data_IF_127996853029
#
_entry.id   IF_127996853029
#
_cell.length_a   1.000
_cell.length_b   1.000
_cell.length_c   1.000
_cell.angle_alpha   90.00
_cell.angle_beta   90.00
_cell.angle_gamma   90.00
#
_symmetry.space_group_name_H-M   'P 1'
#
loop_
_entity.id
_entity.type
_entity.pdbx_description
1 polymer ?
#
# COMPACT_ATOMS: atom_id res chain seq x y z
N UNK A 1 18.81 -1.28 10.45
CA UNK A 1 18.21 -0.94 9.20
C UNK A 1 17.48 -2.17 8.87
N UNK A 2 16.04 -1.54 8.32
CA UNK A 2 14.98 -2.69 8.09
C UNK A 2 14.88 -2.22 6.80
N UNK A 3 14.99 -2.87 5.73
CA UNK A 3 14.59 -3.39 4.38
C UNK A 3 13.39 -3.60 3.96
N UNK A 4 12.89 -3.37 2.80
CA UNK A 4 12.23 -4.77 2.62
C UNK A 4 12.84 -5.70 1.95
N UNK A 5 12.10 -7.14 2.42
CA UNK A 5 12.56 -8.50 1.77
C UNK A 5 11.62 -8.94 1.44
N UNK A 6 12.14 -10.48 0.89
CA UNK A 6 11.45 -11.76 0.01
C UNK A 6 10.18 -11.71 1.12
N UNK A 7 10.31 -11.90 2.28
CA UNK A 7 9.64 -12.19 3.49
C UNK A 7 8.39 -11.49 2.80
N UNK A 8 8.28 -9.79 3.15
CA UNK A 8 7.39 -9.24 3.19
C UNK A 8 6.28 -9.02 1.73
N UNK A 9 7.50 -9.46 0.26
CA UNK A 9 6.65 -9.66 -0.83
C UNK A 9 5.84 -11.47 -0.71
N UNK A 10 6.47 -12.04 -0.47
CA UNK A 10 5.91 -13.80 0.10
C UNK A 10 4.51 -13.28 0.53
N UNK A 11 4.38 -12.56 1.95
CA UNK A 11 3.82 -12.15 2.47
C UNK A 11 2.35 -11.68 1.82
N UNK A 12 2.36 -10.41 1.20
CA UNK A 12 1.67 -9.77 0.49
C UNK A 12 1.12 -10.75 -0.72
N UNK A 13 2.01 -11.16 -1.68
CA UNK A 13 0.78 -11.77 -2.52
C UNK A 13 0.75 -13.41 -2.39
N UNK A 14 0.64 -13.95 -0.65
CA UNK A 14 0.10 -14.51 -0.09
C UNK A 14 -1.06 -14.32 -0.10
N UNK A 15 -1.68 -13.23 0.55
CA UNK A 15 -3.43 -11.82 0.05
C UNK A 15 -3.18 -12.41 -0.80
N UNK A 16 -3.10 -11.66 -1.75
CA UNK A 16 -3.51 -11.16 -2.93
C UNK A 16 -3.82 -12.79 -4.01
N UNK A 17 -2.95 -13.78 -3.55
CA UNK A 17 -3.66 -14.98 -4.33
C UNK A 17 -4.90 -15.44 -4.02
N UNK A 18 -5.00 -15.50 -2.14
CA UNK A 18 -6.55 -16.10 -1.50
C UNK A 18 -7.58 -15.80 -1.65
N UNK A 19 -7.67 -14.21 -1.81
CA UNK A 19 -8.68 -13.52 -1.62
C UNK A 19 -8.38 -12.58 -2.49
N UNK A 20 -9.76 -11.95 -3.42
CA UNK A 20 -9.40 -10.33 -3.99
C UNK A 20 -9.29 -9.16 -3.10
N UNK A 21 -8.01 -8.88 -3.03
CA UNK A 21 -7.46 -7.73 -2.51
C UNK A 21 -7.78 -6.51 -2.96
N UNK A 22 -8.82 -6.11 -3.00
CA UNK A 22 -9.40 -4.72 -3.41
C UNK A 22 -8.86 -3.44 -2.58
N UNK A 23 -8.27 -1.95 -3.14
CA UNK A 23 -8.40 -1.17 -2.15
C UNK A 23 -9.65 -0.91 -1.69
N UNK A 24 -9.94 -0.80 -0.59
CA UNK A 24 -10.99 -0.62 0.31
C UNK A 24 -11.35 1.17 0.11
N UNK A 25 -10.17 1.73 0.85
CA UNK A 25 -10.00 3.06 1.20
C UNK A 25 -8.38 3.53 0.90
N UNK A 26 -8.48 5.17 0.52
CA UNK A 26 -7.23 5.95 0.67
C UNK A 26 -7.57 6.30 2.00
N UNK A 27 -6.57 6.62 2.74
CA UNK A 27 -6.28 7.58 3.87
C UNK A 27 -5.23 8.72 3.60
N UNK A 28 -5.55 9.93 3.30
CA UNK A 28 -4.37 11.22 3.04
C UNK A 28 -3.99 12.11 4.51
N UNK A 29 -2.85 11.45 4.95
CA UNK A 29 -2.84 12.54 6.04
C UNK A 29 -1.81 13.33 6.05
N UNK A 30 -1.60 14.49 7.00
CA UNK A 30 -0.65 15.57 7.18
C UNK A 30 0.94 15.11 6.81
N UNK A 31 1.05 13.75 7.08
CA UNK A 31 2.86 13.33 7.49
C UNK A 31 2.94 12.10 6.60
N UNK A 32 1.52 11.64 6.24
CA UNK A 32 1.56 9.97 5.35
C UNK A 32 0.33 9.80 4.74
N UNK A 33 0.45 8.71 4.04
CA UNK A 33 -0.18 8.09 3.02
C UNK A 33 -0.97 6.58 3.63
N UNK A 34 -2.06 6.21 3.51
CA UNK A 34 -1.97 4.92 3.98
C UNK A 34 -3.49 4.37 3.08
N UNK A 35 -3.17 3.24 2.33
CA UNK A 35 -3.40 2.58 1.60
C UNK A 35 -4.42 0.73 2.15
N UNK A 36 -6.12 0.91 2.30
CA UNK A 36 -6.35 -0.09 2.90
C UNK A 36 -7.24 -1.00 2.12
N UNK A 37 -6.20 -2.13 2.21
CA UNK A 37 -6.96 -3.19 1.64
C UNK A 37 -8.17 -4.30 2.32
N UNK A 38 -8.47 -4.96 1.68
CA UNK A 38 -10.14 -5.36 2.33
C UNK A 38 -9.19 -6.39 3.60
N UNK A 39 -7.96 -7.13 3.79
CA UNK A 39 -7.96 -7.94 4.42
C UNK A 39 -6.46 -7.39 5.50
N UNK A 40 -5.60 -6.09 4.94
CA UNK A 40 -4.84 -5.38 5.62
C UNK A 40 -4.99 -4.14 5.00
N UNK A 41 -3.54 -3.32 5.93
CA UNK A 41 -3.48 -2.29 5.70
C UNK A 41 -1.68 -2.10 5.30
N UNK A 42 -1.57 -0.86 4.60
CA UNK A 42 -0.13 -0.29 5.15
C UNK A 42 -0.34 0.83 4.91
N UNK A 43 0.70 1.27 5.70
CA UNK A 43 0.54 3.21 5.97
C UNK A 43 2.04 3.21 5.86
N UNK A 44 2.40 4.38 4.66
CA UNK A 44 3.67 4.90 4.65
C UNK A 44 3.98 6.35 5.35
N UNK A 45 4.58 6.57 5.74
CA UNK A 45 5.32 8.09 6.70
C UNK A 45 6.37 8.35 5.91
N UNK A 46 6.47 9.89 5.11
CA UNK A 46 7.01 10.31 3.96
C UNK A 46 6.71 10.27 2.63
N UNK A 47 6.95 8.64 2.28
CA UNK A 47 7.16 8.98 0.16
C UNK A 47 6.29 7.78 -0.01
N UNK A 48 5.25 7.63 -0.99
CA UNK A 48 4.66 6.91 -2.25
C UNK A 48 4.64 7.41 -3.36
N UNK A 49 4.58 7.04 -4.27
CA UNK A 49 4.35 6.82 -5.46
C UNK A 49 3.74 6.59 -6.96
N UNK A 50 2.44 6.45 -6.74
CA UNK A 50 1.48 6.17 -7.85
C UNK A 50 1.44 6.81 -9.00
N UNK A 51 1.61 5.38 -9.94
CA UNK A 51 1.49 5.87 -11.51
C UNK A 51 0.56 5.55 -11.84
N UNK A 52 -0.44 6.26 -12.43
CA UNK A 52 -1.74 5.63 -13.03
C UNK A 52 -1.25 6.66 -14.73
N UNK A 53 -1.70 5.87 -15.63
CA UNK A 53 -1.76 6.13 -16.73
C UNK A 53 -0.45 6.82 -17.95
N UNK A 54 0.43 6.37 -17.61
CA UNK A 54 2.21 6.80 -17.82
C UNK A 54 1.91 7.94 -16.89
N UNK A 55 1.50 8.64 -15.78
CA UNK A 55 1.80 9.86 -15.33
C UNK A 55 1.86 9.28 -13.91
N UNK A 56 3.43 9.76 -13.04
CA UNK A 56 3.64 9.33 -11.46
C UNK A 56 3.00 10.77 -10.88
N UNK A 57 2.88 10.71 -9.60
CA UNK A 57 1.96 11.41 -8.49
C UNK A 57 2.66 10.94 -7.16
N UNK A 58 3.64 11.79 -6.69
CA UNK A 58 4.36 11.78 -5.26
C UNK A 58 3.79 12.43 -3.85
N UNK A 59 3.68 11.31 -3.56
CA UNK A 59 3.12 11.87 -1.84
C UNK A 59 3.87 12.11 -1.35
N UNK A 60 4.55 13.00 -0.84
CA UNK A 60 5.94 13.22 0.17
C UNK A 60 5.37 14.05 1.19
N UNK A 61 5.60 13.47 2.57
CA UNK A 61 5.26 14.02 3.64
C UNK A 61 5.27 15.44 4.13
N UNK A 62 6.30 16.22 3.81
CA UNK A 62 6.19 17.47 3.59
C UNK A 62 5.47 18.58 2.32
N UNK A 63 5.66 17.71 1.31
CA UNK A 63 4.70 18.20 -0.36
C UNK A 63 3.76 17.46 -0.48
N UNK A 64 2.95 16.93 -0.05
CA UNK A 64 1.92 16.47 -0.67
C UNK A 64 1.48 16.45 -2.09
N UNK A 65 1.29 15.96 -3.38
CA UNK A 65 0.14 16.54 -4.53
C UNK A 65 -0.67 16.26 -4.06
N UNK A 66 -1.79 16.96 -5.40
CA UNK A 66 -3.04 16.92 -5.39
C UNK A 66 -3.06 15.52 -6.52
N UNK A 67 -2.43 14.16 -6.60
CA UNK A 67 -2.61 12.98 -7.04
C UNK A 67 -3.91 12.42 -7.45
N UNK A 68 -4.24 11.84 -8.44
CA UNK A 68 -5.85 11.11 -8.13
C UNK A 68 -5.92 9.90 -7.06
N UNK A 69 -5.39 10.04 -5.92
CA UNK A 69 -5.40 9.32 -4.97
C UNK A 69 -6.45 8.38 -4.96
N UNK A 70 -7.78 8.64 -4.68
CA UNK A 70 -8.83 8.21 -4.90
C UNK A 70 -8.91 7.31 -5.98
N UNK A 71 -8.67 7.32 -7.54
CA UNK A 71 -8.76 6.59 -8.02
C UNK A 71 -8.44 5.07 -8.14
N UNK A 72 -7.17 4.70 -6.95
CA UNK A 72 -6.70 3.42 -5.88
C UNK A 72 -7.98 3.17 -5.67
N UNK A 73 -9.15 3.37 -5.10
CA UNK A 73 -9.96 2.86 -4.49
C UNK A 73 -11.05 2.06 -5.75
N UNK A 74 -11.42 0.58 -5.23
CA UNK A 74 -11.98 -0.66 -5.65
C UNK A 74 -10.66 -0.94 -6.88
N UNK A 75 -9.45 -0.32 -7.11
CA UNK A 75 -8.74 -1.25 -7.78
C UNK A 75 -8.05 -2.50 -7.20
N UNK A 76 -8.30 -3.29 -7.85
CA UNK A 76 -7.24 -5.21 -7.30
C UNK A 76 -6.18 -5.45 -7.35
N UNK A 77 -5.38 -5.45 -6.06
CA UNK A 77 -3.91 -5.64 -6.19
C UNK A 77 -3.64 -7.37 -6.59
N UNK A 78 -2.62 -7.30 -7.55
CA UNK A 78 -2.58 -9.02 -8.31
C UNK A 78 -1.06 -9.02 -8.02
N UNK A 79 -0.41 -8.34 -7.63
CA UNK A 79 1.54 -8.53 -7.46
C UNK A 79 1.82 -7.34 -6.21
N UNK A 80 2.85 -7.65 -6.00
CA UNK A 80 4.03 -7.22 -4.94
C UNK A 80 5.35 -7.84 -5.85
N UNK A 81 6.38 -6.28 -5.86
CA UNK A 81 7.56 -6.99 -5.98
C UNK A 81 8.51 -5.52 -5.81
N UNK A 82 9.83 -6.26 -5.31
CA UNK A 82 10.76 -4.98 -4.54
C UNK A 82 10.98 -4.48 -6.26
N UNK A 83 11.08 -3.23 -6.64
CA UNK A 83 12.01 -2.33 -7.37
C UNK A 83 13.74 -2.49 -6.90
N UNK A 84 14.14 -2.43 -5.56
CA UNK A 84 14.81 -2.20 -4.88
C UNK A 84 14.79 -2.68 -3.40
N UNK A 85 16.01 -3.06 -2.68
CA UNK A 85 15.36 -3.17 -1.21
C UNK A 85 15.03 -2.00 -0.70
N UNK A 86 15.07 -0.76 -1.19
CA UNK A 86 14.00 0.54 -0.60
C UNK A 86 12.59 0.79 -0.79
N UNK A 87 12.60 -0.07 -2.11
CA UNK A 87 10.90 0.10 -3.29
C UNK A 87 10.32 -1.23 -3.13
N UNK A 88 9.25 -1.27 -2.39
CA UNK A 88 8.33 -2.04 -2.89
C UNK A 88 7.19 -1.54 -3.51
N UNK A 89 6.98 -2.26 -4.63
CA UNK A 89 5.99 -1.92 -5.68
C UNK A 89 4.78 -3.06 -5.50
N UNK A 90 3.36 -2.31 -5.59
CA UNK A 90 2.23 -2.81 -5.84
C UNK A 90 1.40 -2.79 -7.20
N UNK A 91 1.23 -3.81 -7.85
CA UNK A 91 0.64 -3.89 -8.90
C UNK A 91 -0.93 -4.09 -8.89
N UNK A 92 -1.59 -3.50 -9.56
CA UNK A 92 -3.20 -3.53 -9.65
C UNK A 92 -3.48 -3.86 -10.95
N UNK A 93 -4.41 -4.68 -10.95
CA UNK A 93 -5.23 -5.37 -12.08
C UNK A 93 -5.15 -4.18 -13.61
N UNK A 94 -5.62 -2.66 -13.46
CA UNK A 94 -5.90 -1.94 -13.97
C UNK A 94 -4.46 -1.16 -14.80
N UNK A 95 -3.29 -1.89 -14.38
CA UNK A 95 -2.03 -1.71 -14.94
C UNK A 95 -1.45 -0.84 -14.21
N UNK A 96 -2.07 0.41 -13.30
CA UNK A 96 -1.52 1.04 -11.92
C UNK A 96 -0.32 0.81 -11.50
N UNK A 97 0.37 0.84 -10.98
CA UNK A 97 1.41 0.39 -9.83
C UNK A 97 1.57 1.87 -9.11
N UNK A 98 1.64 1.36 -7.48
CA UNK A 98 1.97 1.98 -6.64
C UNK A 98 3.67 1.88 -5.94
N UNK A 99 4.54 2.61 -6.03
CA UNK A 99 6.23 2.34 -4.93
C UNK A 99 5.68 2.77 -3.72
N UNK A 100 6.06 2.46 -2.93
CA UNK A 100 6.64 2.50 -1.68
C UNK A 100 7.95 2.49 -1.12
N UNK A 101 8.35 3.86 -1.16
CA UNK A 101 9.47 3.96 -0.48
C UNK A 101 9.68 3.79 0.61
N UNK A 102 11.30 3.66 0.93
CA UNK A 102 12.40 4.06 2.27
C UNK A 102 13.45 4.79 2.20
N UNK A 103 13.46 6.26 2.41
CA UNK A 103 14.51 7.10 2.54
C UNK A 103 15.34 7.58 3.22
N UNK A 104 15.24 6.33 4.43
CA UNK A 104 16.14 6.22 5.64
C UNK A 104 15.96 7.74 6.63
N UNK A 105 14.38 8.30 6.37
CA UNK A 105 14.71 9.27 7.42
C UNK A 105 14.77 8.71 8.89
N UNK A 106 14.37 10.10 9.45
CA UNK A 106 14.29 9.62 11.18
C UNK A 106 13.01 9.61 11.65
N UNK A 107 11.67 9.91 10.76
CA UNK A 107 10.44 9.88 10.94
C UNK A 107 9.95 8.77 9.68
N UNK A 108 10.68 8.21 8.98
CA UNK A 108 9.81 7.01 7.89
C UNK A 108 9.75 5.88 9.12
N UNK A 109 8.72 5.21 8.23
CA UNK A 109 8.26 4.03 8.57
C UNK A 109 6.73 3.70 7.41
N UNK A 110 7.17 2.46 7.35
CA UNK A 110 5.93 1.73 6.21
C UNK A 110 5.67 0.74 7.51
N UNK A 111 3.93 0.36 7.76
CA UNK A 111 3.62 -0.14 8.89
C UNK A 111 2.45 -1.05 7.91
N UNK A 112 2.90 -2.20 7.72
CA UNK A 112 1.84 -3.41 7.35
C UNK A 112 1.27 -4.05 8.57
N UNK A 113 -0.13 -3.71 8.54
CA UNK A 113 -1.04 -4.44 9.87
C UNK A 113 -1.74 -5.45 9.05
N UNK A 114 -1.41 -6.34 9.73
CA UNK A 114 -2.83 -7.66 9.19
C UNK A 114 -3.49 -8.23 10.37
N UNK A 115 -5.12 -8.21 9.90
CA UNK A 115 -6.23 -9.08 11.53
C UNK A 115 -5.21 -9.81 12.44
N UNK A 116 -5.41 -9.40 13.44
CA UNK A 116 -5.25 -11.13 14.32
C UNK A 116 -6.21 -11.94 13.62
N UNK A 117 -4.93 -13.16 14.03
CA UNK A 117 -5.99 -14.67 13.77
C UNK A 117 -6.65 -15.03 14.57
N UNK A 118 -8.09 -15.23 14.28
CA UNK A 118 -8.69 -15.61 15.42
C UNK A 118 -9.82 -14.97 15.95
N UNK A 119 -10.02 -13.51 16.08
CA UNK A 119 -11.11 -12.71 16.65
C UNK A 119 -11.73 -12.04 16.11
N UNK A 120 -12.15 -12.40 14.76
CA UNK A 120 -13.51 -11.64 14.44
C UNK A 120 -14.54 -11.77 14.71
N UNK A 121 -15.20 -11.15 14.91
CA UNK A 121 -16.94 -11.51 15.72
C UNK A 121 -17.48 -10.41 13.75
N UNK A 122 -17.49 -11.14 12.83
CA UNK A 122 -18.60 -10.62 11.77
C UNK A 122 -19.79 -10.53 12.08
N UNK A 123 -20.75 -9.31 12.52
CA UNK A 123 -22.48 -9.29 12.33
C UNK A 123 -23.05 -9.00 10.67
N UNK A 124 -23.10 -10.17 10.17
CA UNK A 124 -24.01 -10.05 9.29
C UNK A 124 -25.17 -9.31 9.24
N UNK A 125 -25.81 -8.30 8.95
CA UNK A 125 -27.27 -7.35 9.29
C UNK A 125 -27.79 -7.22 7.81
N UNK A 126 -29.03 -7.99 7.94
CA UNK A 126 -29.70 -8.04 6.65
C UNK A 126 -31.11 -7.06 6.60
#
# INVERSE_FOLDING_TARGET
>A
MILFDESTIDTLNSYFSKKEETVSSVTLMSCGFSINFISFQITCYEKSVLTSSNKSHIWDGDNPNKGPWGSLVRQLAVNAYLKSSKILCIQFESGDYLDIETTEGQYESVIIEYPPEGENLVMDIY
#
